data_IF_610960851585
#
_entry.id   IF_610960851585
#
_cell.length_a   1.000
_cell.length_b   1.000
_cell.length_c   1.000
_cell.angle_alpha   90.00
_cell.angle_beta   90.00
_cell.angle_gamma   90.00
#
_symmetry.space_group_name_H-M   'P 1'
#
loop_
_entity.id
_entity.type
_entity.pdbx_description
1 polymer ?
#
# COMPACT_ATOMS: atom_id res chain seq x y z
N UNK A 1 1.21 -8.92 -14.54
CA UNK A 1 0.26 -9.45 -13.78
C UNK A 1 0.94 -8.71 -12.27
N UNK A 2 0.05 -8.20 -11.74
CA UNK A 2 -0.10 -7.47 -9.82
C UNK A 2 -1.05 -8.71 -9.28
N UNK A 3 -0.34 -9.42 -8.12
CA UNK A 3 -0.94 -10.18 -7.33
C UNK A 3 -1.34 -9.31 -6.42
N UNK A 4 -2.56 -9.43 -5.72
CA UNK A 4 -3.25 -8.51 -4.68
C UNK A 4 -3.31 -9.30 -3.48
N UNK A 5 -2.66 -9.63 -2.44
CA UNK A 5 -3.80 -10.39 -1.42
C UNK A 5 -4.71 -9.36 -0.29
N UNK A 6 -5.75 -10.58 -0.44
CA UNK A 6 -7.10 -9.60 0.09
C UNK A 6 -6.80 -10.21 1.82
N UNK A 7 -6.69 -9.45 2.38
CA UNK A 7 -7.21 -9.32 3.74
C UNK A 7 -8.63 -9.56 4.68
N UNK A 8 -9.49 -10.42 3.56
CA UNK A 8 -10.45 -10.14 4.06
C UNK A 8 -11.32 -8.71 4.21
N UNK A 9 -11.09 -7.43 3.27
CA UNK A 9 -11.64 -6.37 3.36
C UNK A 9 -12.80 -6.27 1.97
N UNK A 10 -13.49 -5.30 2.47
CA UNK A 10 -14.67 -5.31 1.33
C UNK A 10 -13.79 -4.10 0.16
N UNK A 11 -12.96 -3.69 0.81
CA UNK A 11 -12.65 -1.97 -0.59
C UNK A 11 -11.29 -2.62 -1.09
N UNK A 12 -10.86 -3.98 -1.08
CA UNK A 12 -9.59 -4.89 -1.72
C UNK A 12 -10.38 -4.86 -3.25
N UNK A 13 -11.32 -5.48 -3.36
CA UNK A 13 -12.26 -4.94 -5.05
C UNK A 13 -12.11 -3.89 -5.84
N UNK A 14 -11.84 -2.73 -5.08
CA UNK A 14 -11.91 -1.16 -5.35
C UNK A 14 -10.64 -1.14 -6.14
N UNK A 15 -9.64 -1.64 -5.06
CA UNK A 15 -8.00 -1.25 -5.40
C UNK A 15 -7.98 -2.85 -6.85
N UNK A 16 -8.33 -3.41 -7.22
CA UNK A 16 -8.60 -4.78 -8.07
C UNK A 16 -9.17 -3.86 -9.32
N UNK A 17 -10.45 -3.23 -9.22
CA UNK A 17 -10.70 -2.60 -10.10
C UNK A 17 -9.84 -1.65 -10.89
N UNK A 18 -9.34 -0.35 -9.87
CA UNK A 18 -8.42 0.42 -10.48
C UNK A 18 -7.04 -0.11 -11.19
N UNK A 19 -6.95 -1.37 -10.06
CA UNK A 19 -5.77 -1.83 -11.20
C UNK A 19 -5.78 -2.09 -12.51
N UNK A 20 -6.82 -2.88 -12.91
CA UNK A 20 -7.65 -3.46 -13.86
C UNK A 20 -7.63 -2.01 -14.97
N UNK A 21 -9.03 -0.86 -14.54
CA UNK A 21 -8.75 -0.34 -15.24
C UNK A 21 -7.38 0.90 -15.71
N UNK A 22 -6.17 0.75 -15.02
CA UNK A 22 -5.11 1.01 -15.46
C UNK A 22 -4.65 -0.26 -16.72
N UNK A 23 -5.66 -0.97 -17.00
CA UNK A 23 -4.50 -1.66 -17.71
C UNK A 23 -3.95 -3.29 -17.22
N UNK A 24 -3.96 -2.82 -15.86
CA UNK A 24 -2.88 -4.15 -14.92
C UNK A 24 -3.78 -5.71 -15.06
N UNK A 25 -2.98 -6.79 -15.22
CA UNK A 25 -3.75 -7.98 -15.00
C UNK A 25 -3.39 -8.15 -13.75
N UNK A 26 -5.03 -8.62 -12.92
CA UNK A 26 -4.72 -9.11 -11.55
C UNK A 26 -5.24 -10.32 -11.09
N UNK A 27 -4.48 -10.70 -10.09
CA UNK A 27 -4.59 -12.26 -9.41
C UNK A 27 -4.95 -11.64 -7.89
N UNK A 28 -5.89 -12.34 -7.26
CA UNK A 28 -6.35 -12.26 -6.20
C UNK A 28 -6.22 -13.20 -5.34
N UNK A 29 -5.38 -13.28 -4.23
CA UNK A 29 -5.51 -14.47 -3.30
C UNK A 29 -5.69 -14.04 -2.00
N UNK A 30 -6.10 -14.92 -1.21
CA UNK A 30 -6.68 -14.43 0.57
C UNK A 30 -5.62 -14.99 0.74
N UNK A 31 -5.39 -14.09 2.18
CA UNK A 31 -4.00 -13.96 3.04
C UNK A 31 -3.59 -15.43 3.74
N UNK A 32 -4.78 -16.20 3.37
CA UNK A 32 -4.25 -17.40 3.96
C UNK A 32 -4.30 -18.34 3.09
N UNK A 33 -4.41 -18.44 1.67
CA UNK A 33 -4.84 -19.04 0.44
C UNK A 33 -3.13 -19.65 0.08
N UNK A 34 -2.24 -19.05 0.05
CA UNK A 34 -0.79 -19.55 -0.15
C UNK A 34 0.08 -19.28 0.86
N UNK A 35 1.28 -19.65 0.56
CA UNK A 35 2.37 -19.20 1.38
C UNK A 35 2.91 -17.88 0.82
N UNK A 36 3.93 -17.31 1.23
CA UNK A 36 4.48 -16.04 0.58
C UNK A 36 5.68 -16.68 -0.57
N UNK A 37 6.75 -17.51 -0.14
CA UNK A 37 6.95 -18.61 -1.32
C UNK A 37 6.56 -19.02 -2.06
N UNK A 38 5.33 -19.47 -2.30
CA UNK A 38 4.39 -19.76 -3.49
C UNK A 38 4.20 -18.39 -4.27
N UNK A 39 3.69 -17.64 -3.45
CA UNK A 39 3.35 -16.15 -4.41
C UNK A 39 4.76 -15.95 -5.31
N UNK A 40 5.90 -15.60 -4.60
CA UNK A 40 6.87 -15.13 -5.57
C UNK A 40 7.30 -16.20 -6.29
N UNK A 41 6.80 -16.99 -6.81
CA UNK A 41 7.34 -18.52 -7.47
C UNK A 41 5.80 -18.13 -8.81
N UNK A 42 4.96 -17.16 -8.48
CA UNK A 42 4.05 -16.69 -9.56
C UNK A 42 5.00 -15.68 -10.55
N UNK A 43 4.66 -15.49 -11.73
CA UNK A 43 4.85 -14.61 -12.90
C UNK A 43 4.22 -12.81 -12.28
N UNK A 44 4.10 -12.80 -11.32
CA UNK A 44 4.22 -11.42 -10.52
C UNK A 44 4.77 -10.67 -10.81
N UNK A 45 4.87 -9.24 -11.45
CA UNK A 45 5.66 -8.46 -11.64
C UNK A 45 5.68 -7.46 -10.45
N UNK A 46 4.47 -7.55 -9.70
CA UNK A 46 4.73 -6.31 -8.62
C UNK A 46 3.42 -7.14 -7.38
N UNK A 47 3.33 -6.83 -6.05
CA UNK A 47 2.53 -7.30 -5.17
C UNK A 47 1.74 -6.12 -4.30
N UNK A 48 0.19 -6.67 -4.04
CA UNK A 48 -0.29 -5.56 -3.34
C UNK A 48 -0.66 -6.15 -2.18
N UNK A 49 -0.45 -5.72 -1.12
CA UNK A 49 -1.36 -5.97 -0.01
C UNK A 49 -2.45 -5.04 0.66
N UNK A 50 -3.45 -5.71 0.53
CA UNK A 50 -5.15 -4.83 0.77
C UNK A 50 -4.81 -4.36 2.32
N UNK A 51 -5.62 -3.03 2.34
CA UNK A 51 -6.11 -3.13 3.59
C UNK A 51 -6.80 -4.19 4.29
N UNK A 52 -7.50 -4.26 5.70
CA UNK A 52 -7.86 -4.93 6.53
C UNK A 52 -7.79 -5.27 8.18
N UNK A 53 -8.81 -6.26 8.59
CA UNK A 53 -9.04 -6.05 9.97
C UNK A 53 -7.87 -6.31 10.76
N UNK A 54 -7.93 -5.87 12.08
CA UNK A 54 -6.95 -6.54 13.23
C UNK A 54 -5.82 -5.26 13.00
N UNK A 55 -4.33 -6.52 13.16
CA UNK A 55 -3.16 -5.96 13.16
C UNK A 55 -2.49 -6.90 11.76
N UNK A 56 -1.14 -6.67 11.80
CA UNK A 56 -0.32 -7.15 10.62
C UNK A 56 0.36 -8.44 10.92
N UNK A 57 -0.25 -8.57 12.48
CA UNK A 57 -0.20 -10.22 13.08
C UNK A 57 -0.47 -11.33 12.90
N UNK A 58 -2.33 -10.57 12.45
CA UNK A 58 -2.98 -11.38 11.97
C UNK A 58 -3.45 -11.40 11.06
N UNK A 59 -3.05 -10.65 9.89
CA UNK A 59 -2.78 -10.41 8.35
C UNK A 59 -2.37 -11.64 7.64
N UNK A 60 -2.67 -13.11 7.82
CA UNK A 60 -1.99 -14.17 7.59
C UNK A 60 -0.42 -14.31 6.53
N UNK A 61 -0.38 -14.08 5.43
CA UNK A 61 1.02 -14.28 5.15
C UNK A 61 1.78 -13.06 4.73
N UNK A 62 0.87 -11.62 5.14
CA UNK A 62 1.17 -10.06 4.86
C UNK A 62 2.50 -9.74 4.93
N UNK A 63 3.32 -10.29 6.71
CA UNK A 63 4.09 -10.23 6.78
C UNK A 63 5.89 -10.78 6.08
N UNK A 64 5.25 -12.22 6.31
CA UNK A 64 5.86 -12.83 5.64
C UNK A 64 6.36 -12.72 3.56
N UNK A 65 5.30 -12.36 2.97
CA UNK A 65 5.10 -11.51 2.03
C UNK A 65 6.10 -10.13 2.17
N UNK A 66 5.84 -9.47 2.56
CA UNK A 66 7.29 -7.76 2.70
C UNK A 66 8.49 -8.72 2.55
N UNK A 67 8.82 -9.59 3.93
CA UNK A 67 9.67 -10.10 3.75
C UNK A 67 10.89 -10.79 2.46
N UNK A 68 9.37 -11.47 1.76
CA UNK A 68 10.09 -12.19 0.74
C UNK A 68 9.82 -11.61 -0.04
N UNK A 69 9.50 -9.90 -0.45
CA UNK A 69 9.67 -9.09 -1.57
C UNK A 69 10.71 -8.25 -1.34
N UNK A 70 10.89 -8.38 -0.02
CA UNK A 70 12.69 -7.56 0.37
C UNK A 70 13.83 -8.22 0.03
N UNK A 71 13.38 -9.30 0.33
CA UNK A 71 14.52 -10.30 0.03
C UNK A 71 15.55 -10.51 -1.72
N UNK A 72 13.93 -10.65 -2.30
CA UNK A 72 13.76 -10.80 -3.91
C UNK A 72 13.87 -9.64 -4.59
N UNK A 73 13.99 -8.40 -4.00
CA UNK A 73 13.72 -6.91 -4.59
C UNK A 73 12.60 -7.06 -5.64
N UNK A 74 11.58 -7.31 -5.17
CA UNK A 74 10.42 -7.31 -5.56
C UNK A 74 9.51 -5.95 -5.08
N UNK A 75 8.74 -5.69 -6.48
CA UNK A 75 8.21 -4.57 -6.05
C UNK A 75 6.43 -4.67 -5.13
N UNK A 76 6.13 -4.08 -3.84
CA UNK A 76 5.70 -3.81 -3.19
C UNK A 76 4.96 -2.95 -3.24
N UNK A 77 3.31 -2.62 -3.30
CA UNK A 77 2.46 -1.79 -1.83
C UNK A 77 1.90 -2.35 -1.46
N UNK A 78 1.99 -1.57 -0.07
CA UNK A 78 1.00 -2.07 1.38
C UNK A 78 -0.14 -0.97 1.05
N UNK A 79 -1.15 -1.27 1.58
CA UNK A 79 -2.37 0.16 1.69
C UNK A 79 -2.79 -0.65 3.21
N UNK A 80 -2.77 0.64 3.90
CA UNK A 80 -3.66 0.78 5.03
C UNK A 80 -2.88 -0.66 6.17
N UNK A 81 -3.44 -1.55 6.37
CA UNK A 81 -3.17 -2.67 6.82
C UNK A 81 -1.67 -3.53 6.40
N UNK A 82 -1.70 -3.34 4.91
CA UNK A 82 -0.44 -3.24 4.10
C UNK A 82 0.80 -2.20 4.66
N UNK A 83 0.65 -1.40 4.71
CA UNK A 83 1.13 -0.04 5.29
C UNK A 83 1.65 -0.43 6.29
N UNK A 84 1.01 -0.52 7.23
CA UNK A 84 1.24 -0.80 8.66
C UNK A 84 2.20 -2.23 8.51
N UNK A 85 2.15 -3.51 7.80
CA UNK A 85 2.76 -4.67 7.62
C UNK A 85 3.98 -4.59 7.24
N UNK A 86 4.13 -3.33 6.30
CA UNK A 86 5.54 -3.19 5.69
C UNK A 86 6.46 -2.04 7.27
N UNK A 87 5.69 -1.41 8.00
CA UNK A 87 6.27 -0.38 8.50
C UNK A 87 6.66 -1.30 9.93
N UNK A 88 6.12 -2.28 10.54
CA UNK A 88 6.67 -3.19 11.64
C UNK A 88 7.43 -4.38 11.04
N UNK A 89 7.22 -4.95 9.67
CA UNK A 89 8.54 -5.50 9.29
C UNK A 89 10.01 -5.08 9.29
N UNK A 90 9.69 -3.96 9.21
CA UNK A 90 11.24 -3.43 9.25
C UNK A 90 11.83 -2.65 10.37
N UNK A 91 10.60 -2.49 11.41
CA UNK A 91 11.16 -2.68 12.79
C UNK A 91 10.27 -1.21 13.21
N UNK A 92 9.35 -0.80 12.93
CA UNK A 92 8.59 0.03 13.14
C UNK A 92 7.67 -0.41 14.21
N UNK A 93 6.63 0.66 14.74
CA UNK A 93 5.38 0.19 15.58
C UNK A 93 4.56 0.67 15.27
N UNK A 94 3.36 -0.83 15.32
CA UNK A 94 1.54 -0.56 14.98
C UNK A 94 1.47 0.05 16.48
N UNK A 95 0.75 1.27 16.46
CA UNK A 95 -0.07 1.39 17.87
C UNK A 95 -1.41 1.94 17.35
N UNK A 96 -2.13 2.82 18.98
CA UNK A 96 -3.39 3.22 18.22
C UNK A 96 -2.99 4.41 17.98
N UNK A 97 -3.54 5.40 17.23
CA UNK A 97 -3.37 6.89 16.39
C UNK A 97 -4.63 7.60 16.23
N UNK A 98 -5.86 6.81 17.60
CA UNK A 98 -6.96 7.79 17.32
C UNK A 98 -7.36 6.89 16.16
N UNK A 99 -8.88 7.33 16.13
CA UNK A 99 -10.42 6.76 15.36
C UNK A 99 -10.98 7.70 14.04
N UNK A 100 -9.74 7.08 13.06
CA UNK A 100 -10.47 7.84 12.00
C UNK A 100 -11.48 6.95 10.40
N UNK A 101 -12.49 6.89 10.64
CA UNK A 101 -13.48 6.21 10.02
C UNK A 101 -14.44 7.09 9.23
N UNK A 102 -14.16 6.92 7.73
CA UNK A 102 -14.65 7.35 6.67
C UNK A 102 -14.01 9.09 6.67
N UNK A 103 -13.07 9.27 7.31
CA UNK A 103 -13.03 10.77 6.71
C UNK A 103 -11.77 11.37 5.99
N UNK A 104 -11.88 12.21 5.54
CA UNK A 104 -11.31 12.75 4.56
C UNK A 104 -9.63 13.97 5.33
N UNK A 105 -8.66 13.98 4.72
CA UNK A 105 -7.74 14.57 5.84
C UNK A 105 -6.56 14.88 4.36
N UNK A 106 -6.20 16.03 4.50
CA UNK A 106 -5.25 16.50 3.39
C UNK A 106 -4.14 15.95 4.01
N UNK A 107 -3.37 15.51 2.44
CA UNK A 107 -2.17 14.44 2.70
C UNK A 107 -0.74 15.30 2.29
N UNK A 108 -0.53 15.55 2.30
CA UNK A 108 1.43 16.65 2.21
C UNK A 108 2.08 15.53 1.70
N UNK A 109 2.95 15.63 0.56
CA UNK A 109 4.31 14.52 0.64
C UNK A 109 5.36 14.96 -0.54
N UNK A 110 5.97 14.39 -0.59
CA UNK A 110 7.65 14.72 -1.18
C UNK A 110 7.75 14.75 -2.37
N UNK A 111 6.70 14.18 -3.22
CA UNK A 111 6.45 13.28 -4.98
C UNK A 111 7.46 12.45 -4.92
N UNK A 112 7.78 11.93 -3.83
CA UNK A 112 8.78 10.44 -4.41
C UNK A 112 7.74 9.27 -4.47
N UNK A 113 8.43 8.21 -4.97
CA UNK A 113 7.79 6.54 -5.27
C UNK A 113 6.40 6.85 -5.91
N UNK A 114 5.45 6.57 -5.26
CA UNK A 114 4.11 6.49 -5.85
C UNK A 114 3.25 7.18 -5.78
N UNK A 115 3.81 8.81 -5.21
CA UNK A 115 3.47 10.18 -5.37
C UNK A 115 3.82 10.99 -6.69
N UNK A 116 4.94 10.67 -7.16
CA UNK A 116 5.30 10.76 -8.29
C UNK A 116 4.44 11.95 -9.06
N UNK A 117 4.80 12.91 -9.72
CA UNK A 117 3.59 13.81 -10.27
C UNK A 117 2.69 14.26 -9.99
N UNK A 118 2.04 13.75 -8.27
CA UNK A 118 0.75 14.05 -7.48
C UNK A 118 0.69 15.62 -7.10
N UNK A 119 -0.43 16.45 -7.14
CA UNK A 119 -0.19 17.34 -6.17
C UNK A 119 0.00 17.20 -4.68
N UNK A 120 0.27 18.12 -4.03
CA UNK A 120 0.60 18.42 -2.31
C UNK A 120 0.26 19.71 -2.04
N UNK A 121 -0.82 19.51 -1.21
CA UNK A 121 -1.71 18.03 -0.52
C UNK A 121 -2.71 17.65 -1.22
N UNK A 122 -3.24 16.82 -1.28
CA UNK A 122 -4.30 16.15 -1.66
C UNK A 122 -5.12 15.80 -0.46
N UNK A 123 -6.24 15.53 -1.20
CA UNK A 123 -7.37 14.66 -0.33
C UNK A 123 -7.67 13.37 0.04
N UNK A 124 -7.25 13.23 0.82
CA UNK A 124 -7.18 11.09 1.20
C UNK A 124 -8.13 10.59 2.16
N UNK A 125 -9.40 9.86 1.74
CA UNK A 125 -10.10 9.15 2.70
C UNK A 125 -8.89 8.04 3.47
N UNK A 126 -9.44 8.22 5.01
CA UNK A 126 -8.90 7.46 6.32
C UNK A 126 -9.74 6.53 6.75
N UNK A 127 -9.24 5.36 7.05
CA UNK A 127 -10.44 4.28 7.79
C UNK A 127 -9.52 3.74 7.99
N UNK A 128 -8.36 3.91 9.73
CA UNK A 128 -8.06 3.41 10.48
C UNK A 128 -7.92 4.07 11.69
N UNK A 129 -7.80 3.24 12.97
CA UNK A 129 -7.27 2.96 14.19
C UNK A 129 -5.85 2.98 14.91
N UNK A 130 -5.02 2.70 13.81
CA UNK A 130 -3.94 2.25 13.76
C UNK A 130 -3.25 2.97 12.92
N UNK A 131 -2.02 3.69 13.62
CA UNK A 131 -0.68 3.84 12.86
C UNK A 131 0.76 3.40 13.14
N UNK A 132 1.49 3.94 12.02
CA UNK A 132 3.14 3.16 12.25
C UNK A 132 3.80 4.56 13.16
N UNK A 133 4.71 4.06 13.83
CA UNK A 133 5.24 5.19 14.61
C UNK A 133 7.06 4.52 14.65
N UNK A 134 7.68 5.25 15.02
CA UNK A 134 9.13 4.87 14.93
C UNK A 134 9.48 4.03 13.39
N UNK A 135 9.25 4.54 12.70
CA UNK A 135 9.81 4.61 11.46
C UNK A 135 11.74 4.66 11.22
N UNK A 136 11.46 3.34 10.98
CA UNK A 136 12.96 3.15 10.67
C UNK A 136 13.87 3.82 10.17
N UNK A 137 15.18 3.87 9.97
CA UNK A 137 16.09 4.47 8.88
C UNK A 137 16.03 4.04 7.43
N UNK A 138 15.92 2.52 7.38
CA UNK A 138 14.89 2.16 6.19
C UNK A 138 14.01 2.81 5.57
N UNK A 139 13.19 3.04 6.08
CA UNK A 139 11.45 3.90 5.47
C UNK A 139 12.26 5.07 5.63
N UNK A 140 11.69 5.63 4.48
CA UNK A 140 12.02 7.23 4.14
C UNK A 140 10.58 7.40 4.52
N UNK A 141 10.10 8.10 5.30
CA UNK A 141 8.65 8.95 5.22
C UNK A 141 8.31 9.93 4.43
N UNK A 142 7.58 9.80 3.03
CA UNK A 142 7.21 10.53 2.03
C UNK A 142 5.89 11.28 2.12
N UNK A 143 5.23 10.63 3.29
CA UNK A 143 3.81 11.54 3.07
C UNK A 143 2.87 11.77 4.41
N UNK A 144 3.00 12.83 4.97
CA UNK A 144 2.15 13.18 6.45
C UNK A 144 0.54 13.91 6.31
N UNK A 145 -0.25 13.36 7.15
CA UNK A 145 -1.73 14.19 7.66
C UNK A 145 -1.30 15.58 8.35
N UNK A 146 -2.30 16.30 8.55
CA UNK A 146 -2.19 17.68 9.04
C UNK A 146 -1.89 17.06 10.83
N UNK A 147 -2.03 15.80 11.37
CA UNK A 147 -2.24 15.48 12.66
C UNK A 147 -0.70 14.95 12.73
N UNK A 148 0.09 15.30 11.72
CA UNK A 148 1.54 14.75 11.69
C UNK A 148 1.38 13.34 11.88
N UNK A 149 0.83 11.95 11.19
CA UNK A 149 0.81 10.87 11.19
C UNK A 149 1.23 10.76 9.85
N UNK A 150 1.76 9.70 10.09
CA UNK A 150 2.67 8.69 9.28
C UNK A 150 1.56 8.77 7.64
N UNK A 151 1.35 9.06 6.76
CA UNK A 151 0.33 8.42 5.61
C UNK A 151 1.20 7.85 4.12
N UNK A 152 2.21 7.86 4.29
CA UNK A 152 3.05 6.80 3.36
C UNK A 152 4.84 7.13 3.54
N UNK A 153 4.95 6.36 3.23
CA UNK A 153 6.73 5.98 3.03
C UNK A 153 7.07 4.97 1.76
N UNK A 154 8.44 5.18 1.61
CA UNK A 154 9.08 4.02 0.39
C UNK A 154 10.06 3.67 1.10
N UNK A 155 10.48 2.83 1.37
CA UNK A 155 12.36 2.00 1.65
C UNK A 155 13.00 2.75 1.00
N UNK A 156 14.52 2.90 1.55
CA UNK A 156 15.56 3.37 0.96
C UNK A 156 15.84 3.18 -0.61
N UNK A 157 15.92 2.08 -0.09
CA UNK A 157 16.67 1.46 -1.61
C UNK A 157 15.89 0.08 -2.27
N UNK A 158 14.82 -0.19 -1.98
CA UNK A 158 13.81 -1.20 -2.42
C UNK A 158 12.56 -0.95 -3.06
N UNK A 159 12.03 -1.05 -4.05
CA UNK A 159 10.73 -0.81 -4.35
C UNK A 159 9.78 -0.88 -3.72
N UNK A 160 9.62 -1.07 -2.12
CA UNK A 160 8.46 -1.09 -1.63
C UNK A 160 7.77 0.50 -1.24
N UNK A 161 6.94 0.51 -1.04
CA UNK A 161 6.27 1.39 -0.91
C UNK A 161 4.95 1.13 -0.04
N UNK A 162 4.27 2.22 0.82
CA UNK A 162 3.45 1.94 2.03
C UNK A 162 2.24 3.35 1.98
N UNK A 163 1.23 3.15 1.91
CA UNK A 163 0.20 4.00 1.79
C UNK A 163 -0.59 3.94 3.02
N UNK A 164 -0.68 5.24 4.19
CA UNK A 164 -1.87 4.59 5.49
C UNK A 164 -3.36 4.98 4.78
N UNK A 165 -3.43 5.75 3.95
CA UNK A 165 -4.53 6.32 3.42
C UNK A 165 -5.53 5.60 2.32
N UNK A 166 -7.04 5.34 1.94
CA UNK A 166 -7.07 4.75 1.16
C UNK A 166 -7.37 5.14 -0.43
N UNK A 167 -6.48 4.93 -1.10
CA UNK A 167 -6.34 5.63 -2.54
C UNK A 167 -7.46 4.76 -3.77
N UNK A 168 -8.60 4.06 -3.33
CA UNK A 168 -9.82 3.04 -3.88
C UNK A 168 -10.58 3.82 -3.54
N UNK A 169 -10.65 4.98 -2.71
CA UNK A 169 -11.82 5.49 -2.26
C UNK A 169 -12.26 6.77 -3.17
N UNK A 170 -13.57 6.57 -3.31
CA UNK A 170 -13.92 7.77 -4.56
C UNK A 170 -13.38 9.28 -3.86
N UNK A 171 -13.72 9.43 -2.37
CA UNK A 171 -13.58 10.54 -2.25
C UNK A 171 -11.87 10.83 -1.68
N UNK A 172 -10.59 9.91 -2.23
CA UNK A 172 -9.65 9.83 -2.13
C UNK A 172 -9.17 10.46 -3.72
N UNK A 173 -8.78 11.99 -3.59
CA UNK A 173 -8.11 12.49 -4.85
C UNK A 173 -6.98 12.12 -5.83
N UNK A 174 -6.81 11.91 -7.10
CA UNK A 174 -5.78 10.85 -7.38
C UNK A 174 -5.16 9.31 -7.03
N UNK A 175 -6.50 8.96 -6.69
CA UNK A 175 -6.09 7.44 -6.31
C UNK A 175 -5.48 6.61 -7.46
N UNK A 176 -6.25 6.55 -8.75
CA UNK A 176 -5.49 6.15 -10.30
C UNK A 176 -4.52 6.50 -10.84
N UNK A 177 -3.54 7.63 -10.48
CA UNK A 177 -2.46 8.08 -10.64
C UNK A 177 -1.91 7.77 -9.65
N UNK A 178 -1.77 7.33 -8.34
CA UNK A 178 -1.12 6.67 -7.09
C UNK A 178 -0.59 5.46 -7.91
N UNK A 179 -2.06 4.44 -7.95
CA UNK A 179 -2.13 3.02 -8.39
C UNK A 179 -0.98 3.37 -9.82
N UNK A 180 -1.09 4.09 -10.76
CA UNK A 180 -0.54 3.88 -12.19
C UNK A 180 0.92 4.26 -11.56
N UNK A 181 1.72 5.05 -10.58
CA UNK A 181 3.03 5.10 -10.48
C UNK A 181 3.22 3.64 -10.17
N UNK A 182 2.55 3.12 -9.18
CA UNK A 182 2.74 1.90 -8.44
C UNK A 182 2.96 0.71 -9.98
N UNK A 183 2.00 1.05 -11.07
CA UNK A 183 2.28 -0.26 -11.70
C UNK A 183 3.96 0.10 -12.82
N UNK A 184 4.11 1.56 -12.81
CA UNK A 184 5.16 1.98 -13.74
C UNK A 184 6.74 1.09 -12.45
N UNK A 185 6.70 1.47 -11.53
CA UNK A 185 7.56 1.11 -10.80
C UNK A 185 7.56 -0.66 -11.00
N UNK A 186 6.59 -1.38 -11.44
CA UNK A 186 6.55 -2.68 -11.61
C UNK A 186 6.86 -2.87 -13.20
N UNK A 187 7.16 -2.00 -13.62
CA UNK A 187 7.56 -1.98 -15.27
C UNK A 187 6.20 -2.69 -16.01
N UNK A 188 4.97 -2.42 -15.67
CA UNK A 188 3.80 -2.86 -16.83
C UNK A 188 3.17 -0.78 -16.71
N UNK A 189 3.13 -0.89 -17.85
CA UNK A 189 2.45 0.57 -18.56
C UNK A 189 1.19 0.53 -18.09
N UNK A 190 0.88 1.70 -17.68
CA UNK A 190 -0.64 2.21 -17.19
C UNK A 190 -1.04 2.98 -18.07
N UNK A 191 -2.41 2.86 -18.46
CA UNK A 191 -3.31 3.67 -19.73
C UNK A 191 -4.36 4.57 -18.62
N UNK A 192 -3.59 5.40 -18.35
CA UNK A 192 -4.57 6.58 -17.56
C UNK A 192 -6.42 6.36 -18.09
N UNK A 193 -7.75 5.93 -17.62
CA UNK A 193 -8.23 6.22 -18.20
C UNK A 193 -9.03 7.89 -18.60
N UNK A 194 -9.41 7.91 -19.51
CA UNK A 194 -9.91 8.83 -20.28
C UNK A 194 -11.10 10.13 -19.80
#
# INVERSE_FOLDING_TARGET
MILVVDNYDSFTFNLVHYLMELGAEVRVERNDAMAAADALRTNAKGFLISPGPCTPNEAGISLDLVAACADAGKPLLGVCLGHQSIGQHFGGRVVRGGLMHGKTSPVSHDGSGVFAGLPSPFTATRYHSLVVENVPQSLVVNATADDAHVMGFRHAELPIHGVQFHPESIATEHGHDLLANFLRLCGIEAGIPA
#
